data_IF_115330159234
#
_entry.id   IF_115330159234
#
_cell.length_a   1.000
_cell.length_b   1.000
_cell.length_c   1.000
_cell.angle_alpha   90.00
_cell.angle_beta   90.00
_cell.angle_gamma   90.00
#
_symmetry.space_group_name_H-M   'P 1'
#
loop_
_entity.id
_entity.type
_entity.pdbx_description
1 polymer ?
#
# COMPACT_ATOMS: atom_id res chain seq x y z
N UNK A 1 24.47 5.39 16.88
CA UNK A 1 23.04 5.39 16.92
C UNK A 1 22.70 4.55 15.94
N UNK A 2 21.34 3.45 16.23
CA UNK A 2 21.08 2.31 15.32
C UNK A 2 21.22 2.85 13.56
N UNK A 3 21.70 1.98 13.01
CA UNK A 3 21.99 2.32 11.38
C UNK A 3 21.19 1.15 10.67
N UNK A 4 20.00 1.57 10.24
CA UNK A 4 19.03 0.43 9.37
C UNK A 4 19.22 -0.03 8.31
N UNK A 5 19.51 -0.82 7.72
CA UNK A 5 20.51 -1.17 6.24
C UNK A 5 18.66 -1.19 5.11
N UNK A 6 19.32 -0.77 3.88
CA UNK A 6 18.26 -0.46 3.10
C UNK A 6 17.82 -1.48 2.56
N UNK A 7 16.12 -1.45 2.43
CA UNK A 7 15.32 -2.64 2.10
C UNK A 7 14.03 -1.97 1.21
N UNK A 8 13.80 -2.76 0.14
CA UNK A 8 12.60 -2.46 -0.66
C UNK A 8 11.88 -3.66 -1.28
N UNK A 9 10.41 -2.89 -1.36
CA UNK A 9 9.34 -3.70 -1.85
C UNK A 9 9.78 -4.70 -3.36
N UNK A 10 9.38 -5.65 -3.38
CA UNK A 10 9.64 -6.30 -5.06
C UNK A 10 8.71 -5.27 -5.81
N UNK A 11 8.81 -5.09 -7.23
CA UNK A 11 8.50 -4.64 -8.25
C UNK A 11 7.22 -5.48 -8.59
N UNK A 12 6.41 -5.02 -9.37
CA UNK A 12 5.10 -5.49 -9.87
C UNK A 12 3.99 -6.12 -9.34
N UNK A 13 4.09 -5.99 -7.70
CA UNK A 13 3.03 -6.30 -6.84
C UNK A 13 1.72 -5.84 -7.27
N UNK A 14 0.62 -6.75 -7.80
CA UNK A 14 -0.32 -6.47 -7.69
C UNK A 14 -1.28 -7.57 -6.38
N UNK A 15 -2.32 -7.02 -6.26
CA UNK A 15 -3.98 -7.43 -5.56
C UNK A 15 -3.55 -9.05 -6.01
N UNK A 16 -3.95 -9.41 -4.31
CA UNK A 16 -4.29 -10.78 -4.28
C UNK A 16 -2.67 -11.36 -3.77
N UNK A 17 -1.41 -10.65 -4.22
CA UNK A 17 -0.54 -11.16 -4.06
C UNK A 17 0.14 -11.47 -2.59
N UNK A 18 0.85 -12.18 -1.71
CA UNK A 18 1.73 -12.29 -0.85
C UNK A 18 2.92 -11.17 -0.92
N UNK A 19 3.41 -10.36 0.04
CA UNK A 19 4.18 -9.93 0.27
C UNK A 19 5.21 -9.53 0.95
N UNK A 20 6.50 -9.87 1.64
CA UNK A 20 7.18 -9.76 2.57
C UNK A 20 8.37 -8.73 2.30
N UNK A 21 8.81 -7.72 3.13
CA UNK A 21 9.74 -6.78 3.51
C UNK A 21 10.63 -7.38 5.26
N UNK A 22 11.98 -7.47 5.04
CA UNK A 22 12.68 -7.70 6.41
C UNK A 22 13.50 -6.17 6.76
N UNK A 23 13.40 -5.59 7.86
CA UNK A 23 14.55 -4.73 8.21
C UNK A 23 15.74 -5.51 9.23
N UNK A 24 16.82 -4.92 8.98
CA UNK A 24 18.05 -5.15 9.81
C UNK A 24 18.70 -3.96 10.07
N UNK A 25 19.09 -4.05 11.01
CA UNK A 25 19.74 -3.02 11.90
C UNK A 25 21.57 -3.76 11.91
N UNK A 26 22.19 -3.15 10.79
CA UNK A 26 23.65 -2.75 10.60
C UNK A 26 24.40 -3.15 11.68
N UNK A 27 23.56 -1.60 12.67
CA UNK A 27 24.95 -1.34 13.81
C UNK A 27 23.93 -0.61 14.77
N UNK A 28 24.16 -0.51 16.13
CA UNK A 28 24.08 0.01 16.51
C UNK A 28 23.98 -0.63 18.51
N UNK A 29 23.97 -0.13 19.64
CA UNK A 29 23.89 -0.45 20.76
C UNK A 29 22.79 -0.90 21.06
N UNK A 30 22.62 -2.28 22.23
CA UNK A 30 21.68 -2.36 22.30
C UNK A 30 21.27 -1.71 23.80
N UNK A 31 20.04 -1.97 24.44
CA UNK A 31 18.61 -2.81 23.86
C UNK A 31 17.84 -2.25 22.73
N UNK A 32 17.90 -2.64 21.39
CA UNK A 32 16.97 -2.00 20.62
C UNK A 32 15.81 -2.33 20.17
N UNK A 33 14.90 -1.03 20.15
CA UNK A 33 13.02 -1.62 19.99
C UNK A 33 12.93 -1.28 18.58
N UNK A 34 12.60 -2.02 17.85
CA UNK A 34 12.24 -1.99 16.41
C UNK A 34 10.89 -1.75 16.34
N UNK A 35 10.33 -0.81 15.34
CA UNK A 35 8.62 -0.69 15.31
C UNK A 35 8.48 -0.48 13.56
N UNK A 36 7.38 -0.34 13.24
CA UNK A 36 6.93 -0.10 11.76
C UNK A 36 5.95 0.99 11.76
N UNK A 37 6.29 1.73 10.95
CA UNK A 37 5.16 3.17 10.07
C UNK A 37 4.85 2.59 9.49
N UNK A 38 3.39 3.08 8.56
CA UNK A 38 2.66 3.09 7.50
C UNK A 38 2.39 4.69 7.61
N UNK A 39 3.15 5.18 6.43
CA UNK A 39 2.74 6.84 6.31
C UNK A 39 3.09 7.36 7.57
N UNK A 40 3.78 7.27 8.31
CA UNK A 40 4.33 8.48 9.47
C UNK A 40 3.70 7.69 10.49
N UNK A 41 2.40 6.89 10.69
CA UNK A 41 1.49 6.34 11.41
C UNK A 41 2.10 5.24 12.38
N UNK A 42 2.12 4.87 13.47
CA UNK A 42 2.00 3.71 13.47
C UNK A 42 1.18 2.49 13.29
N UNK A 43 2.29 1.27 12.67
CA UNK A 43 1.44 0.16 11.69
C UNK A 43 0.53 -0.37 12.51
N UNK A 44 -0.35 -0.52 12.11
CA UNK A 44 -1.72 -1.22 13.28
C UNK A 44 -2.03 -2.94 12.71
N UNK A 45 -0.80 -3.79 12.79
CA UNK A 45 -1.30 -5.68 12.08
C UNK A 45 -2.91 -5.73 11.80
N UNK A 46 -3.79 -5.54 12.57
CA UNK A 46 -5.44 -5.90 12.64
C UNK A 46 -5.72 -5.11 11.43
N UNK A 47 -5.48 -4.17 10.91
CA UNK A 47 -5.74 -2.92 10.22
C UNK A 47 -5.57 -3.53 8.34
N UNK A 48 -4.67 -4.08 8.60
CA UNK A 48 -3.56 -4.02 6.93
C UNK A 48 -3.86 -5.90 7.34
N UNK A 49 -4.30 -6.77 7.55
CA UNK A 49 -4.10 -7.74 7.86
C UNK A 49 -2.79 -8.58 7.85
N UNK A 50 -1.71 -7.89 8.26
CA UNK A 50 -0.60 -7.84 8.37
C UNK A 50 0.24 -8.75 9.44
N UNK A 51 1.23 -9.36 9.58
CA UNK A 51 2.02 -9.52 10.66
C UNK A 51 3.37 -9.15 10.63
N UNK A 52 4.09 -8.61 12.02
CA UNK A 52 5.26 -8.18 11.97
C UNK A 52 5.53 -9.31 12.88
N UNK A 53 7.10 -9.96 12.33
CA UNK A 53 7.95 -10.74 13.09
C UNK A 53 8.90 -9.96 13.95
N UNK A 54 9.92 -10.31 15.28
CA UNK A 54 10.86 -9.51 15.68
C UNK A 54 11.92 -10.82 16.06
N UNK A 55 12.98 -10.40 15.74
CA UNK A 55 14.08 -11.69 15.86
C UNK A 55 15.74 -10.79 16.09
N UNK A 56 16.37 -11.95 16.61
CA UNK A 56 17.79 -11.26 17.09
C UNK A 56 17.50 -9.89 17.91
N UNK A 57 17.27 -10.09 18.80
CA UNK A 57 16.52 -8.83 20.17
C UNK A 57 16.28 -7.76 19.42
N UNK A 58 15.47 -7.73 18.58
CA UNK A 58 14.82 -6.54 17.65
C UNK A 58 15.41 -5.59 16.48
N UNK A 59 16.80 -6.47 16.30
CA UNK A 59 17.85 -6.24 14.83
C UNK A 59 17.33 -6.69 13.83
N UNK A 60 16.51 -7.45 13.74
CA UNK A 60 15.81 -8.23 12.30
C UNK A 60 13.76 -8.19 13.02
N UNK A 61 13.68 -7.47 11.50
CA UNK A 61 11.85 -7.41 11.84
C UNK A 61 11.16 -7.49 10.15
N UNK A 62 10.46 -8.44 10.49
CA UNK A 62 10.09 -8.77 8.81
C UNK A 62 8.34 -8.29 9.28
N UNK A 63 7.68 -7.50 8.03
CA UNK A 63 6.68 -7.46 7.38
C UNK A 63 6.17 -7.76 6.50
N UNK A 64 5.47 -9.04 6.93
CA UNK A 64 4.65 -9.57 6.31
C UNK A 64 3.31 -9.26 5.81
N UNK A 65 2.68 -9.02 4.27
CA UNK A 65 1.32 -8.76 4.19
C UNK A 65 0.66 -10.07 3.13
N UNK A 66 -0.27 -10.83 3.38
CA UNK A 66 -0.72 -12.32 2.75
C UNK A 66 -1.45 -12.09 1.29
N UNK A 67 -2.19 -10.73 1.49
CA UNK A 67 -3.36 -10.78 0.46
C UNK A 67 -3.16 -9.17 0.16
N UNK A 68 -2.33 -8.77 -0.47
CA UNK A 68 -2.38 -7.30 -0.87
C UNK A 68 -3.83 -7.01 -1.81
N UNK A 69 -3.39 -5.36 -1.48
CA UNK A 69 -4.81 -4.53 -1.72
C UNK A 69 -4.61 -3.30 -1.78
N UNK A 70 -5.65 -2.53 -2.15
CA UNK A 70 -5.15 -0.91 -2.29
C UNK A 70 -4.48 -0.31 -0.73
N UNK A 71 -5.46 -0.68 -0.13
CA UNK A 71 -5.29 -0.25 1.08
C UNK A 71 -3.52 0.21 1.85
N UNK A 72 -2.68 -1.19 1.05
CA UNK A 72 -1.36 -1.62 1.47
C UNK A 72 -0.42 -0.75 0.80
N UNK A 73 -1.08 0.01 -0.11
CA UNK A 73 -0.27 1.09 -1.03
C UNK A 73 0.53 2.71 0.43
N UNK A 74 1.49 2.81 0.26
CA UNK A 74 1.72 4.13 1.14
C UNK A 74 3.03 4.19 1.08
N UNK A 75 4.06 4.51 2.10
CA UNK A 75 5.37 4.40 2.68
C UNK A 75 5.17 3.70 3.74
N UNK A 76 6.26 2.88 3.82
CA UNK A 76 7.02 1.84 5.03
C UNK A 76 8.19 2.31 5.24
N UNK A 77 8.10 2.78 7.03
CA UNK A 77 9.44 2.54 7.99
C UNK A 77 9.38 1.96 8.48
N UNK A 78 10.56 1.56 8.81
CA UNK A 78 11.00 0.97 9.91
C UNK A 78 11.86 1.61 10.85
N UNK A 79 11.50 1.70 11.70
CA UNK A 79 12.56 2.94 12.56
C UNK A 79 12.68 1.92 13.89
N UNK A 80 14.28 1.87 14.46
CA UNK A 80 14.98 1.65 15.36
C UNK A 80 15.54 2.33 16.48
N UNK A 81 15.17 2.20 18.00
CA UNK A 81 15.91 3.06 18.57
C UNK A 81 16.32 2.30 20.09
N UNK A 82 17.53 2.99 20.37
CA UNK A 82 17.82 2.66 21.83
C UNK A 82 18.01 4.05 23.06
N UNK A 83 18.50 3.80 23.74
CA UNK A 83 18.16 4.67 24.86
C UNK A 83 18.74 6.45 24.14
N UNK A 84 19.08 6.12 23.28
CA UNK A 84 20.27 7.93 22.99
C UNK A 84 20.02 8.18 21.60
N UNK A 85 19.57 7.15 20.66
CA UNK A 85 19.42 7.40 19.09
C UNK A 85 18.42 6.69 18.40
N UNK A 86 17.95 6.94 17.32
CA UNK A 86 16.66 6.76 16.65
C UNK A 86 17.70 6.82 15.13
N UNK A 87 17.54 5.51 14.52
CA UNK A 87 17.57 5.01 13.32
C UNK A 87 16.53 4.56 12.46
N UNK A 88 16.40 4.82 10.74
CA UNK A 88 15.02 4.02 10.18
C UNK A 88 15.76 4.54 8.95
N UNK A 89 14.47 3.40 8.06
CA UNK A 89 14.59 3.62 6.66
C UNK A 89 13.64 3.48 5.72
N UNK A 90 13.25 3.81 4.71
CA UNK A 90 11.71 3.80 4.24
C UNK A 90 11.69 3.36 2.95
N UNK A 91 10.29 2.78 3.00
CA UNK A 91 10.77 2.27 0.89
C UNK A 91 9.07 2.03 1.03
N UNK A 92 8.48 2.38 -0.43
CA UNK A 92 7.12 2.31 -0.69
C UNK A 92 6.71 1.39 -1.65
N UNK A 93 5.30 0.81 -0.73
CA UNK A 93 4.88 -0.24 -1.35
C UNK A 93 3.94 0.39 -2.61
N UNK A 94 4.38 -0.13 -4.13
CA UNK A 94 2.99 0.31 -4.79
C UNK A 94 2.21 -1.37 -4.96
N UNK A 95 1.05 -0.83 -4.67
CA UNK A 95 0.08 -2.71 -5.05
C UNK A 95 -0.91 -2.18 -6.52
N UNK A 96 -0.26 -2.64 -7.69
CA UNK A 96 -1.27 -2.61 -8.27
C UNK A 96 -2.58 -3.06 -8.61
N UNK A 97 -4.01 -2.42 -9.19
CA UNK A 97 -5.07 -3.24 -8.58
C UNK A 97 -6.00 -2.49 -9.96
N UNK A 98 -6.81 -3.32 -10.04
CA UNK A 98 -7.38 -3.15 -11.84
C UNK A 98 -8.51 -2.29 -11.62
N UNK A 99 -8.86 -1.81 -12.74
CA UNK A 99 -9.78 -0.45 -12.26
C UNK A 99 -11.28 -1.07 -11.68
N UNK A 100 -11.63 -0.35 -10.93
CA UNK A 100 -13.21 -1.00 -10.43
C UNK A 100 -14.42 0.63 -10.55
N UNK A 101 -15.49 -0.32 -10.48
CA UNK A 101 -16.17 0.89 -10.61
C UNK A 101 -16.78 2.00 -9.22
N UNK A 102 -16.55 2.81 -9.35
CA UNK A 102 -16.96 3.74 -8.13
C UNK A 102 -18.24 3.70 -8.31
N UNK A 103 -18.91 4.78 -9.28
CA UNK A 103 -20.07 5.01 -10.20
C UNK A 103 -19.81 3.84 -11.44
N UNK A 104 -21.56 2.81 -11.27
CA UNK A 104 -21.27 2.19 -12.89
C UNK A 104 -22.23 3.25 -12.87
N UNK A 105 -21.87 3.07 -14.61
CA UNK A 105 -23.03 4.09 -15.52
C UNK A 105 -24.35 3.14 -15.30
N UNK A 106 -25.35 3.98 -15.69
CA UNK A 106 -26.73 3.25 -16.06
C UNK A 106 -27.27 3.62 -16.74
N UNK A 107 -28.97 2.85 -16.85
CA UNK A 107 -29.55 3.51 -17.89
C UNK A 107 -30.47 4.39 -17.77
N UNK A 108 -30.67 5.07 -18.66
CA UNK A 108 -31.27 6.97 -18.33
C UNK A 108 -32.35 6.66 -19.35
N UNK A 109 -33.53 7.07 -19.01
CA UNK A 109 -34.67 7.81 -20.23
C UNK A 109 -34.19 8.96 -20.75
N UNK A 110 -33.68 9.27 -21.75
CA UNK A 110 -33.43 10.99 -22.09
C UNK A 110 -34.79 11.13 -22.60
N UNK A 111 -35.38 12.47 -22.15
CA UNK A 111 -36.48 13.32 -23.10
C UNK A 111 -35.72 14.05 -24.49
N UNK A 112 -36.50 13.94 -25.74
CA UNK A 112 -36.00 14.49 -26.86
C UNK A 112 -36.11 16.04 -26.54
N UNK A 113 -35.45 16.42 -27.34
CA UNK A 113 -34.77 17.61 -27.10
C UNK A 113 -34.30 18.63 -25.91
N UNK A 114 -34.20 17.39 -24.49
CA UNK A 114 -33.22 17.95 -23.79
C UNK A 114 -31.79 17.57 -23.27
N UNK A 115 -30.74 17.90 -23.10
CA UNK A 115 -29.70 17.04 -22.89
C UNK A 115 -29.60 15.98 -22.04
N UNK A 116 -29.01 14.48 -22.35
CA UNK A 116 -28.86 13.15 -21.10
C UNK A 116 -27.37 13.74 -20.59
N UNK A 117 -27.30 13.46 -19.69
CA UNK A 117 -26.13 13.25 -18.76
C UNK A 117 -25.89 11.67 -18.06
N UNK A 118 -24.84 10.68 -18.59
CA UNK A 118 -24.78 9.35 -18.20
C UNK A 118 -23.37 9.52 -17.35
N UNK A 119 -23.49 9.59 -15.53
CA UNK A 119 -22.16 9.77 -15.27
C UNK A 119 -21.12 8.31 -14.73
N UNK A 120 -20.22 8.20 -14.92
CA UNK A 120 -19.38 6.92 -14.21
C UNK A 120 -18.03 7.46 -13.85
N UNK A 121 -17.78 6.82 -13.10
CA UNK A 121 -16.35 6.71 -12.27
C UNK A 121 -15.48 5.60 -12.21
N UNK A 122 -14.22 5.11 -11.81
CA UNK A 122 -14.08 3.88 -11.81
C UNK A 122 -12.53 4.75 -11.13
N UNK A 123 -12.02 3.47 -10.02
CA UNK A 123 -10.61 3.55 -9.60
C UNK A 123 -9.77 2.60 -9.70
N UNK A 124 -8.60 2.57 -9.76
CA UNK A 124 -7.53 1.49 -9.87
C UNK A 124 -5.91 1.71 -9.71
N UNK A 125 -5.04 1.54 -9.87
CA UNK A 125 -3.69 1.80 -9.81
C UNK A 125 -2.89 1.38 -11.14
N UNK A 126 -2.83 1.71 -11.78
CA UNK A 126 -2.62 3.21 -11.76
C UNK A 126 -4.33 3.50 -12.01
N UNK A 127 -4.04 5.30 -11.81
CA UNK A 127 -5.57 5.01 -12.17
C UNK A 127 -6.33 5.44 -13.61
N UNK A 128 -7.17 4.46 -13.68
CA UNK A 128 -8.14 4.25 -15.12
C UNK A 128 -8.25 5.54 -15.85
N UNK A 129 -8.06 4.83 -17.12
CA UNK A 129 -8.66 6.33 -18.34
C UNK A 129 -10.18 5.53 -18.69
N UNK A 130 -11.04 6.81 -18.18
CA UNK A 130 -12.60 6.72 -18.81
C UNK A 130 -12.55 7.31 -19.93
N UNK A 131 -13.24 6.01 -21.21
CA UNK A 131 -13.74 6.38 -22.41
C UNK A 131 -15.13 5.95 -22.80
N UNK A 132 -15.66 6.59 -23.05
CA UNK A 132 -17.26 6.51 -23.74
C UNK A 132 -17.25 5.92 -25.47
N UNK A 133 -18.07 5.01 -25.62
CA UNK A 133 -18.52 4.21 -26.65
C UNK A 133 -19.94 4.28 -26.64
N UNK A 134 -20.53 4.93 -28.00
CA UNK A 134 -21.99 4.46 -28.43
C UNK A 134 -21.73 3.54 -29.51
N UNK A 135 -22.39 2.57 -29.18
CA UNK A 135 -23.51 1.45 -30.32
C UNK A 135 -24.11 2.13 -30.42
N UNK A 136 -24.06 1.67 -32.61
CA UNK A 136 -25.49 1.93 -32.80
C UNK A 136 -26.05 0.69 -33.66
N UNK A 137 -26.92 0.51 -32.41
CA UNK A 137 -28.20 -0.85 -32.64
C UNK A 137 -28.23 -0.93 -34.03
N UNK A 138 -28.47 -2.16 -34.69
CA UNK A 138 -28.35 -2.38 -35.96
C UNK A 138 -30.16 -2.71 -35.97
#
# INVERSE_FOLDING_TARGET
GPKVASFAFKDNLHEGMLTAVTCIVDSGDGPLTTRWLKDGQILLEEELDATVMYAQEGRVSTLTIKELAYKHNGNYTCVTTNDVATGSFSAILTVKVPPRWVLEPSDIIAVSGRPAKISCQADGVPHPHIRWKKATGK
#
